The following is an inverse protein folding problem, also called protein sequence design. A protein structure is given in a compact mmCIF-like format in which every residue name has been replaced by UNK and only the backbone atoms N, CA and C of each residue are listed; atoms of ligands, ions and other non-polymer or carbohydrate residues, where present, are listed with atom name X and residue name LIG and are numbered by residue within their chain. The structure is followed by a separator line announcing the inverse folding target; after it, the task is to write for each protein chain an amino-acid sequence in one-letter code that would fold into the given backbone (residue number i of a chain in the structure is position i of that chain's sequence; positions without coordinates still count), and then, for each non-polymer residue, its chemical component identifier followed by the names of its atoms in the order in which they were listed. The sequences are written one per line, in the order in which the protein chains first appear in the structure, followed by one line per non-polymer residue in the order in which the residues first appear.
data_IF_540915976155
#
_entry.id   IF_540915976155
#
_cell.length_a   1.000
_cell.length_b   1.000
_cell.length_c   1.000
_cell.angle_alpha   90.00
_cell.angle_beta   90.00
_cell.angle_gamma   90.00
#
_symmetry.space_group_name_H-M   'P 1'
#
loop_
_entity.id
_entity.type
_entity.pdbx_description
1 polymer ?
#
# COMPACT_ATOMS: atom_id res chain seq x y z
N UNK A 1 -16.42 -38.54 -9.06
CA UNK A 1 -15.76 -37.71 -10.56
C UNK A 1 -15.91 -36.67 -9.60
N UNK A 2 -14.59 -36.14 -8.85
CA UNK A 2 -14.27 -34.94 -8.86
C UNK A 2 -13.35 -34.27 -9.21
N UNK A 3 -13.75 -33.29 -9.84
CA UNK A 3 -12.95 -32.60 -10.82
C UNK A 3 -11.94 -31.59 -9.56
N UNK A 4 -10.94 -32.23 -9.69
CA UNK A 4 -10.04 -31.02 -8.67
C UNK A 4 -9.72 -30.17 -9.83
N UNK A 5 -10.21 -28.98 -9.66
CA UNK A 5 -9.90 -27.42 -9.73
C UNK A 5 -8.53 -27.20 -8.67
N UNK A 6 -7.54 -28.14 -9.64
CA UNK A 6 -6.09 -27.57 -9.03
C UNK A 6 -5.70 -26.00 -9.72
N UNK A 7 -6.35 -25.15 -8.76
CA UNK A 7 -6.24 -23.88 -8.96
C UNK A 7 -4.82 -23.49 -9.59
N UNK A 8 -3.94 -23.34 -10.48
CA UNK A 8 -2.84 -22.63 -10.71
C UNK A 8 -2.65 -21.49 -10.01
N UNK A 9 -2.09 -21.78 -8.81
CA UNK A 9 -1.12 -20.47 -7.73
C UNK A 9 -0.78 -19.56 -8.48
N UNK A 10 -1.01 -18.47 -8.29
CA UNK A 10 -0.07 -18.03 -9.55
C UNK A 10 0.95 -17.59 -8.47
N UNK A 11 2.15 -17.42 -9.04
CA UNK A 11 2.96 -17.33 -8.15
C UNK A 11 3.10 -15.30 -8.50
N UNK A 12 2.61 -15.09 -7.02
CA UNK A 12 3.03 -13.47 -7.45
C UNK A 12 4.39 -13.19 -6.66
N UNK A 13 5.61 -13.37 -6.67
CA UNK A 13 6.81 -13.40 -5.85
C UNK A 13 7.29 -12.18 -6.50
N UNK A 14 7.61 -11.15 -5.76
CA UNK A 14 7.81 -9.90 -6.10
C UNK A 14 9.14 -9.66 -4.97
N UNK A 15 10.11 -8.97 -5.52
CA UNK A 15 11.53 -8.55 -4.85
C UNK A 15 11.11 -7.60 -4.48
N UNK A 16 11.59 -6.85 -2.78
CA UNK A 16 11.38 -5.44 -2.61
C UNK A 16 12.86 -5.31 -2.30
N UNK A 17 12.93 -3.73 -2.22
CA UNK A 17 14.33 -3.75 -1.75
C UNK A 17 14.00 -3.47 0.20
N UNK A 18 14.95 -3.82 0.85
CA UNK A 18 15.31 -3.68 2.04
C UNK A 18 16.79 -3.66 2.73
N UNK A 19 17.02 -2.25 2.97
CA UNK A 19 18.10 -1.35 3.82
C UNK A 19 18.44 -2.10 5.21
N UNK A 20 19.10 -2.84 5.35
CA UNK A 20 19.75 -3.24 6.25
C UNK A 20 20.93 -2.81 7.12
N UNK A 21 20.84 -2.72 8.55
CA UNK A 21 21.97 -1.75 9.34
C UNK A 21 22.13 -3.07 10.39
N UNK A 22 23.45 -3.29 11.09
CA UNK A 22 23.13 -3.74 12.08
C UNK A 22 22.98 -2.84 13.83
N UNK A 23 22.49 -4.03 14.46
CA UNK A 23 21.68 -3.42 16.03
C UNK A 23 22.65 -4.02 16.80
N UNK A 24 23.65 -3.31 17.16
CA UNK A 24 24.95 -3.68 18.01
C UNK A 24 25.50 -4.75 17.29
N UNK A 25 26.31 -6.46 18.57
CA UNK A 25 26.94 -7.12 18.16
C UNK A 25 26.23 -8.27 16.90
N UNK A 26 25.30 -8.53 17.19
CA UNK A 26 24.94 -10.40 16.18
C UNK A 26 23.54 -10.02 15.58
N UNK A 27 22.81 -8.59 16.16
CA UNK A 27 21.45 -8.25 14.99
C UNK A 27 21.55 -7.67 14.25
N UNK A 28 20.69 -7.81 13.29
CA UNK A 28 20.54 -7.32 11.92
C UNK A 28 18.87 -6.36 12.45
N UNK A 29 18.76 -5.07 11.71
CA UNK A 29 17.37 -4.76 11.61
C UNK A 29 17.52 -4.08 9.89
N UNK A 30 16.17 -3.98 9.31
CA UNK A 30 16.08 -3.69 8.23
C UNK A 30 14.60 -3.21 7.90
N UNK A 31 14.77 -2.12 7.44
CA UNK A 31 13.99 -1.02 6.87
C UNK A 31 13.13 -1.50 5.37
N UNK A 32 11.84 -1.46 5.16
CA UNK A 32 11.61 -1.22 3.91
C UNK A 32 11.28 -0.16 3.57
N UNK A 33 11.57 0.51 2.55
CA UNK A 33 11.17 2.10 2.11
C UNK A 33 9.17 1.94 1.66
N UNK A 34 9.23 0.76 0.61
CA UNK A 34 7.49 0.64 -0.05
C UNK A 34 7.11 0.04 1.35
N UNK A 35 7.42 -0.25 2.32
CA UNK A 35 6.45 -0.55 3.79
C UNK A 35 7.71 0.23 5.19
N UNK A 36 7.57 1.11 5.19
CA UNK A 36 7.56 2.31 6.48
C UNK A 36 7.06 2.14 7.60
N UNK A 37 6.08 0.95 7.75
CA UNK A 37 5.51 0.73 8.89
C UNK A 37 6.29 -0.53 9.54
N UNK A 38 6.90 -1.16 8.27
CA UNK A 38 7.39 -2.36 8.75
C UNK A 38 8.47 -2.38 8.98
N UNK A 39 9.37 -2.80 10.58
CA UNK A 39 10.67 -2.59 10.85
C UNK A 39 11.00 -3.97 10.83
N UNK A 40 12.09 -4.83 10.52
CA UNK A 40 12.51 -6.28 10.67
C UNK A 40 13.63 -6.35 11.46
N UNK A 41 13.47 -7.25 12.24
CA UNK A 41 14.55 -7.54 12.87
C UNK A 41 15.17 -8.85 13.01
N UNK A 42 16.57 -9.82 13.10
CA UNK A 42 16.93 -11.04 12.69
C UNK A 42 18.18 -11.09 13.47
N UNK A 43 18.89 -12.20 14.41
CA UNK A 43 19.80 -12.61 14.16
C UNK A 43 20.58 -13.15 12.85
N UNK A 44 20.21 -13.21 11.68
CA UNK A 44 20.46 -13.91 10.53
C UNK A 44 19.61 -13.18 9.43
N UNK A 45 19.95 -12.87 8.26
CA UNK A 45 19.10 -13.01 7.10
C UNK A 45 17.78 -13.32 6.90
N UNK A 46 17.73 -14.77 6.74
CA UNK A 46 16.91 -15.37 6.96
C UNK A 46 15.78 -15.05 8.02
N UNK A 47 16.13 -14.74 9.08
CA UNK A 47 15.51 -14.41 10.06
C UNK A 47 14.93 -12.69 9.93
N UNK A 48 15.23 -11.85 9.52
CA UNK A 48 15.04 -10.72 8.80
C UNK A 48 13.67 -10.69 7.77
N UNK A 49 14.16 -12.12 6.85
CA UNK A 49 13.30 -11.49 5.57
C UNK A 49 11.86 -12.13 6.27
N UNK A 50 12.31 -13.33 7.15
CA UNK A 50 10.74 -13.99 7.90
C UNK A 50 10.38 -13.03 8.75
N UNK A 51 10.73 -12.36 9.18
CA UNK A 51 10.23 -10.98 9.74
C UNK A 51 9.21 -9.70 9.45
N UNK A 52 10.02 -9.58 8.30
CA UNK A 52 9.16 -8.95 7.52
C UNK A 52 7.99 -9.29 6.53
N UNK A 53 8.55 -10.66 6.32
CA UNK A 53 6.94 -11.02 5.83
C UNK A 53 5.60 -11.02 6.72
N UNK A 54 6.33 -11.60 8.18
CA UNK A 54 5.34 -11.52 8.63
C UNK A 54 4.63 -10.58 9.19
N UNK A 55 5.35 -9.09 9.37
CA UNK A 55 4.92 -8.07 9.82
C UNK A 55 3.80 -7.66 8.57
N UNK A 56 4.30 -7.57 7.18
CA UNK A 56 4.10 -7.47 5.69
C UNK A 56 2.51 -7.90 5.87
N UNK A 57 2.64 -9.58 6.03
CA UNK A 57 1.14 -10.06 6.16
C UNK A 57 -0.23 -9.53 7.05
N UNK A 58 0.53 -9.15 8.15
CA UNK A 58 -0.21 -8.73 9.04
C UNK A 58 -0.86 -7.97 9.08
N UNK A 59 -0.25 -6.30 8.38
CA UNK A 59 -0.70 -5.59 8.35
C UNK A 59 -1.59 -5.66 6.65
N UNK A 60 -1.30 -6.24 5.79
CA UNK A 60 -2.24 -6.38 4.79
C UNK A 60 -2.70 -7.35 4.30
N UNK A 61 -2.58 -8.41 4.68
CA UNK A 61 -3.84 -10.06 4.48
C UNK A 61 -5.30 -9.70 5.39
N UNK A 62 -6.04 -9.69 4.68
CA UNK A 62 -7.86 -9.37 5.03
C UNK A 62 -7.80 -7.81 5.09
N UNK A 63 -6.92 -6.92 4.68
CA UNK A 63 -6.87 -5.58 5.31
C UNK A 63 -7.18 -4.95 3.42
N UNK A 64 -8.15 -3.55 3.26
CA UNK A 64 -8.26 -3.17 2.52
C UNK A 64 -7.01 -2.09 2.30
N UNK A 65 -6.09 -2.26 2.27
CA UNK A 65 -4.59 -1.87 2.27
C UNK A 65 -4.09 -2.09 0.77
N UNK A 66 -3.28 -1.45 0.17
CA UNK A 66 -2.91 -1.36 -0.94
C UNK A 66 -0.77 -2.25 -0.75
N UNK A 67 -0.76 -3.25 -1.69
CA UNK A 67 0.55 -3.34 -1.23
C UNK A 67 1.03 -2.29 -2.89
N UNK A 68 2.00 -1.85 -2.33
CA UNK A 68 2.63 -1.17 -3.54
C UNK A 68 4.14 -1.29 -4.00
N UNK A 69 3.86 -1.08 -5.24
CA UNK A 69 4.91 -1.32 -6.33
C UNK A 69 6.53 -1.51 -5.77
N UNK A 70 7.39 -2.42 -6.22
CA UNK A 70 8.54 -1.78 -5.46
C UNK A 70 9.46 -1.05 -5.88
N UNK A 71 10.04 -0.37 -4.76
CA UNK A 71 11.05 0.80 -5.61
C UNK A 71 12.83 -0.09 -6.29
N UNK A 72 12.43 0.21 -7.19
CA UNK A 72 13.81 -0.82 -8.03
C UNK A 72 14.74 -0.16 -8.51
N UNK A 73 14.34 1.55 -8.33
CA UNK A 73 15.70 2.32 -9.09
C UNK A 73 16.71 2.24 -7.93
N UNK A 74 18.01 2.06 -7.91
CA UNK A 74 18.76 2.17 -6.84
C UNK A 74 19.28 3.82 -6.66
N UNK A 75 19.16 4.35 -7.89
CA UNK A 75 19.72 6.36 -7.30
C UNK A 75 18.40 6.76 -6.37
N UNK A 76 17.06 5.87 -6.76
CA UNK A 76 15.88 6.78 -5.62
C UNK A 76 16.43 6.22 -3.86
N UNK A 77 16.84 4.56 -3.91
CA UNK A 77 16.82 4.20 -3.09
C UNK A 77 18.51 4.73 -2.25
N UNK A 78 19.43 5.24 -3.07
CA UNK A 78 20.57 5.45 -2.37
C UNK A 78 20.30 7.18 -1.33
N UNK A 79 19.12 8.05 -2.56
CA UNK A 79 18.90 9.08 -2.01
C UNK A 79 17.71 9.43 -1.17
N UNK A 80 17.43 8.69 -0.81
CA UNK A 80 16.54 8.34 0.21
C UNK A 80 17.37 8.58 1.70
N UNK A 81 16.51 9.01 2.85
CA UNK A 81 17.01 9.44 4.05
C UNK A 81 16.82 8.20 4.80
N UNK A 82 17.09 7.15 4.18
CA UNK A 82 16.85 5.58 4.77
C UNK A 82 18.36 4.90 4.68
N UNK A 83 18.90 5.37 3.82
CA UNK A 83 20.23 5.31 3.07
C UNK A 83 21.67 6.16 4.04
N UNK A 84 21.56 5.58 5.11
CA UNK A 84 22.53 6.42 6.05
C UNK A 84 24.15 5.68 6.23
N UNK A 85 24.20 5.42 4.65
CA UNK A 85 25.75 5.03 4.11
C UNK A 85 26.42 3.29 5.45
N UNK A 86 25.64 3.00 6.49
CA UNK A 86 25.99 2.33 7.72
C UNK A 86 25.27 0.97 7.34
N UNK A 87 24.52 0.57 6.43
CA UNK A 87 24.04 -0.23 5.69
C UNK A 87 24.29 -1.00 4.47
N UNK A 88 23.41 -1.99 3.96
CA UNK A 88 23.76 -2.31 2.64
C UNK A 88 22.27 -2.35 2.46
N UNK A 89 22.28 -2.28 0.76
CA UNK A 89 20.97 -2.71 0.25
C UNK A 89 20.58 -3.81 -0.14
N UNK A 90 19.85 -4.81 0.61
CA UNK A 90 19.05 -6.44 -0.53
C UNK A 90 18.00 -6.27 -1.02
N UNK A 91 17.80 -7.14 -1.78
CA UNK A 91 16.23 -7.34 -2.36
C UNK A 91 15.72 -8.65 -1.59
N UNK A 92 14.39 -8.64 -1.00
CA UNK A 92 14.10 -10.14 -0.44
C UNK A 92 12.85 -10.41 -1.23
N UNK A 93 12.49 -11.60 -1.39
CA UNK A 93 11.57 -12.10 -1.91
C UNK A 93 9.73 -12.17 -1.24
N UNK A 94 8.87 -11.64 -1.40
CA UNK A 94 8.00 -11.36 -0.56
C UNK A 94 6.76 -11.86 -1.67
N UNK A 95 6.19 -13.00 -1.16
CA UNK A 95 5.28 -14.00 -2.06
C UNK A 95 4.43 -13.56 -1.22
N UNK A 96 3.33 -12.51 -2.59
CA UNK A 96 2.17 -11.52 -2.25
C UNK A 96 0.78 -12.48 -2.49
N UNK A 97 1.07 -13.55 -3.15
CA UNK A 97 -0.02 -15.07 -3.20
C UNK A 97 -0.10 -15.66 -1.51
N UNK A 98 0.59 -14.49 -0.15
CA UNK A 98 0.20 -14.82 0.93
C UNK A 98 -0.29 -13.62 1.40
N UNK A 99 -0.30 -12.58 0.60
CA UNK A 99 -1.17 -11.67 1.04
C UNK A 99 -2.20 -11.53 0.34
N UNK A 100 -3.01 -11.38 0.44
CA UNK A 100 -4.13 -12.03 0.18
C UNK A 100 -4.93 -10.32 0.13
N UNK A 101 -4.47 -9.33 -0.59
CA UNK A 101 -4.74 -8.19 -0.98
C UNK A 101 -5.79 -8.47 -2.16
N UNK A 102 -6.55 -8.26 -1.70
CA UNK A 102 -7.72 -8.17 -2.84
C UNK A 102 -8.43 -6.78 -3.63
N UNK A 103 -6.91 -6.60 -3.96
CA UNK A 103 -6.55 -4.64 -4.73
C UNK A 103 -6.33 -5.07 -6.22
N UNK A 104 -7.84 -4.62 -6.70
CA UNK A 104 -7.97 -4.89 -8.12
C UNK A 104 -7.36 -3.14 -8.87
N UNK A 105 -6.54 -3.19 -9.74
CA UNK A 105 -6.37 -1.70 -10.58
C UNK A 105 -7.62 -1.89 -11.50
N UNK A 106 -8.61 -0.30 -11.38
CA UNK A 106 -9.71 -0.51 -11.93
C UNK A 106 -9.27 0.87 -12.73
N UNK A 107 -9.36 0.36 -14.18
CA UNK A 107 -9.10 1.97 -15.50
C UNK A 107 -11.20 2.27 -15.21
N UNK A 108 -11.20 3.92 -14.68
CA UNK A 108 -12.67 4.48 -14.50
C UNK A 108 -11.88 5.53 -15.54
N UNK A 109 -12.92 5.81 -16.38
CA UNK A 109 -13.35 7.41 -16.69
C UNK A 109 -14.68 8.08 -15.73
N UNK A 110 -14.25 9.07 -15.59
CA UNK A 110 -14.86 9.82 -14.66
C UNK A 110 -15.26 11.45 -14.85
N UNK A 111 -16.30 11.92 -14.60
CA UNK A 111 -16.20 13.51 -15.07
C UNK A 111 -15.05 14.25 -14.59
N UNK A 112 -14.41 15.10 -15.90
CA UNK A 112 -13.44 15.50 -15.29
C UNK A 112 -13.49 16.64 -13.93
N UNK A 113 -14.71 17.40 -13.74
CA UNK A 113 -14.60 17.70 -12.49
C UNK A 113 -14.61 16.95 -11.36
N UNK A 114 -15.21 15.96 -11.14
CA UNK A 114 -15.31 14.84 -10.11
C UNK A 114 -13.78 14.27 -10.05
N UNK A 115 -12.64 14.25 -11.42
CA UNK A 115 -11.05 13.92 -10.60
C UNK A 115 -10.54 15.42 -10.01
N UNK A 116 -10.88 16.61 -10.39
CA UNK A 116 -10.58 17.33 -10.07
C UNK A 116 -10.21 18.10 -8.40
N UNK A 117 -11.81 17.58 -8.03
CA UNK A 117 -12.11 17.64 -6.53
C UNK A 117 -11.36 16.43 -6.11
N UNK A 118 -10.84 15.31 -6.59
CA UNK A 118 -10.20 14.17 -5.52
C UNK A 118 -9.24 14.96 -5.45
N UNK A 119 -8.52 14.71 -6.66
CA UNK A 119 -7.03 15.35 -6.58
C UNK A 119 -7.10 16.57 -5.96
N UNK A 120 -8.29 17.23 -5.51
CA UNK A 120 -7.59 18.62 -4.41
C UNK A 120 -7.73 17.98 -2.83
N UNK A 121 -8.63 17.08 -2.63
CA UNK A 121 -9.20 16.27 -1.27
C UNK A 121 -7.74 15.84 -0.73
N UNK A 122 -6.71 14.47 -2.04
CA UNK A 122 -5.90 14.15 -1.93
C UNK A 122 -4.69 15.00 -1.63
N UNK A 123 -4.44 16.40 -2.25
CA UNK A 123 -3.68 17.23 -2.19
C UNK A 123 -4.36 17.76 -0.61
N UNK A 124 -5.21 18.17 -0.30
CA UNK A 124 -5.25 19.18 1.47
C UNK A 124 -5.26 18.30 2.29
N UNK A 125 -5.34 16.71 2.21
CA UNK A 125 -5.53 15.59 3.30
C UNK A 125 -3.69 15.69 3.01
N UNK A 126 -3.16 15.53 1.73
CA UNK A 126 -1.20 15.20 2.10
C UNK A 126 -1.78 13.47 1.70
N UNK A 127 -2.65 12.68 1.05
CA UNK A 127 -2.63 11.52 0.80
C UNK A 127 -2.76 10.80 -0.39
N UNK A 128 -3.06 9.43 -0.80
CA UNK A 128 -2.75 9.31 -2.12
C UNK A 128 -4.30 9.48 -3.13
N UNK A 129 -3.76 9.68 -4.30
CA UNK A 129 -5.92 9.65 -5.09
C UNK A 129 -6.21 8.33 -4.68
N UNK A 130 -5.83 6.89 -4.95
CA UNK A 130 -6.40 6.04 -4.42
C UNK A 130 -6.93 5.86 -2.88
N UNK A 131 -6.34 6.06 -2.38
CA UNK A 131 -7.11 5.94 -1.03
C UNK A 131 -7.91 7.20 -0.76
N UNK A 132 -7.91 8.03 -1.07
CA UNK A 132 -9.10 9.28 -1.19
C UNK A 132 -10.04 8.41 -1.67
N UNK A 133 -9.91 7.57 -2.89
CA UNK A 133 -11.29 6.78 -4.02
C UNK A 133 -11.85 6.06 -2.75
N UNK A 134 -10.66 5.37 -2.24
CA UNK A 134 -11.34 4.09 -1.17
C UNK A 134 -12.08 4.66 0.13
N UNK A 135 -11.82 5.87 0.53
CA UNK A 135 -12.43 6.39 1.64
C UNK A 135 -13.46 7.37 1.28
N UNK A 136 -13.59 7.64 -0.16
CA UNK A 136 -15.19 8.21 -0.43
C UNK A 136 -16.22 7.10 -0.94
N UNK A 137 -15.67 5.73 -0.95
CA UNK A 137 -16.17 4.41 -1.39
C UNK A 137 -16.70 3.78 0.18
N UNK A 138 -16.06 3.93 0.84
CA UNK A 138 -16.35 3.78 1.92
C UNK A 138 -17.64 4.40 3.19
N UNK A 139 -17.54 5.80 2.70
CA UNK A 139 -18.72 6.51 2.97
C UNK A 139 -19.57 7.05 2.49
N UNK A 140 -19.15 6.49 1.42
CA UNK A 140 -20.96 6.44 0.08
C UNK A 140 -21.56 5.63 0.01
N UNK A 141 -21.02 4.65 0.80
CA UNK A 141 -21.74 2.93 0.61
C UNK A 141 -23.25 3.12 1.35
N UNK A 142 -23.65 4.32 2.46
CA UNK A 142 -24.42 4.43 3.38
C UNK A 142 -25.55 5.57 2.33
N UNK A 143 -25.34 6.01 1.22
CA UNK A 143 -26.57 6.70 0.01
C UNK A 143 -26.97 5.94 -0.48
N UNK A 144 -27.59 5.29 -1.02
CA UNK A 144 -28.15 4.67 -2.48
C UNK A 144 -27.60 6.17 -3.36
N UNK A 145 -27.38 5.51 -4.80
CA UNK A 145 -27.21 7.12 -5.42
C UNK A 145 -28.20 7.12 -6.13
N UNK A 146 -28.74 8.27 -5.78
CA UNK A 146 -29.54 8.69 -6.65
C UNK A 146 -29.31 9.00 -7.69
N UNK A 147 -29.63 8.32 -9.43
CA UNK A 147 -29.28 8.46 -10.24
C UNK A 147 -30.81 9.87 -10.38
N UNK A 148 -29.75 11.21 -10.72
CA UNK A 148 -29.75 12.42 -10.84
C UNK A 148 -29.37 12.73 -12.06
N UNK A 149 -29.85 13.08 -13.43
CA UNK A 149 -29.50 13.23 -14.54
C UNK A 149 -29.34 14.89 -14.29
N UNK A 150 -29.13 15.97 -15.43
CA UNK A 150 -28.26 16.87 -15.39
C UNK A 150 -29.41 18.07 -15.00
N UNK A 151 -29.86 18.26 -13.87
CA UNK A 151 -30.16 19.46 -13.62
C UNK A 151 -30.16 20.08 -12.00
N UNK A 152 -29.52 21.07 -11.57
CA UNK A 152 -29.68 21.44 -9.90
C UNK A 152 -28.14 20.75 -9.25
N UNK A 153 -27.12 21.58 -9.51
CA UNK A 153 -26.53 21.52 -8.23
C UNK A 153 -26.82 22.80 -7.69
N UNK A 154 -27.53 22.30 -6.50
CA UNK A 154 -27.41 23.91 -5.44
C UNK A 154 -26.13 23.31 -4.60
N UNK A 155 -25.74 24.17 -3.72
CA UNK A 155 -24.57 23.65 -3.07
C UNK A 155 -24.75 22.83 -1.71
N UNK A 156 -25.00 21.94 -1.76
CA UNK A 156 -24.89 20.85 -0.35
C UNK A 156 -23.85 21.24 0.62
N UNK A 157 -23.97 21.76 1.34
CA UNK A 157 -23.53 22.12 2.88
C UNK A 157 -21.95 21.18 2.83
N UNK A 158 -21.18 21.12 3.03
CA UNK A 158 -19.46 20.90 3.40
C UNK A 158 -20.00 20.15 4.62
N UNK A 159 -19.79 18.86 5.15
CA UNK A 159 -19.92 18.63 6.39
C UNK A 159 -18.37 19.45 7.47
N UNK A 160 -18.73 19.96 8.29
CA UNK A 160 -17.69 20.45 9.05
C UNK A 160 -16.80 19.50 10.04
N UNK A 161 -15.42 19.33 9.48
CA UNK A 161 -14.91 18.33 9.94
C UNK A 161 -14.34 19.05 11.54
N UNK A 162 -14.74 18.38 12.97
CA UNK A 162 -14.24 18.68 14.09
C UNK A 162 -12.67 18.28 14.06
N UNK A 163 -11.94 19.83 14.80
CA UNK A 163 -10.49 19.78 14.81
C UNK A 163 -10.08 19.09 16.42
N UNK A 164 -9.50 17.84 16.23
CA UNK A 164 -8.86 17.54 17.39
C UNK A 164 -7.40 16.97 17.55
#
# INVERSE_FOLDING_TARGET
MHDAFHGTRIRTKVEYPIYITRRGISRYRGALPDFPAVEAEGGSYAELDASALQQIVARHDGQARLVPPPTVDMSILQASGLDTGQGIWRFIEIDLGRVSSTVLLVALSLPRQLVRDIDRMASELGITRDLTVSLLCEHGAGHPARGAGPDRLAPAALPEFPIM
#
